data_IF_031197060346
#
_entry.id   IF_031197060346
#
_cell.length_a   1.000
_cell.length_b   1.000
_cell.length_c   1.000
_cell.angle_alpha   90.00
_cell.angle_beta   90.00
_cell.angle_gamma   90.00
#
_symmetry.space_group_name_H-M   'P 1'
#
loop_
_entity.id
_entity.type
_entity.pdbx_description
1 polymer ?
#
# COMPACT_ATOMS: atom_id res chain seq x y z
N UNK A 1 6.85 10.69 12.34
CA UNK A 1 7.79 9.86 12.47
C UNK A 1 8.12 9.39 11.49
N UNK A 2 9.46 9.48 11.16
CA UNK A 2 10.36 8.56 10.23
C UNK A 2 10.49 7.18 10.86
N UNK A 3 10.93 6.39 9.27
CA UNK A 3 11.54 4.95 9.69
C UNK A 3 12.79 4.84 8.94
N UNK A 4 13.92 4.21 9.59
CA UNK A 4 14.92 3.79 8.79
C UNK A 4 14.75 2.49 8.63
N UNK A 5 14.74 2.31 7.13
CA UNK A 5 14.39 0.39 6.66
C UNK A 5 16.30 0.23 6.20
N UNK A 6 16.54 -0.38 6.21
CA UNK A 6 17.52 -1.24 5.37
C UNK A 6 17.33 -2.00 3.76
N UNK A 7 17.90 -1.93 2.73
CA UNK A 7 17.56 -2.49 1.25
C UNK A 7 16.77 -3.39 1.61
N UNK A 8 17.51 -4.39 2.34
CA UNK A 8 16.27 -5.52 2.29
C UNK A 8 14.58 -5.47 3.00
N UNK A 9 14.63 -4.80 4.02
CA UNK A 9 13.54 -4.53 5.34
C UNK A 9 12.76 -3.58 3.69
N UNK A 10 13.10 -2.85 2.98
CA UNK A 10 12.40 -2.25 1.79
C UNK A 10 11.73 -3.67 0.76
N UNK A 11 12.34 -4.17 0.47
CA UNK A 11 12.28 -4.73 -0.42
C UNK A 11 11.23 -5.93 -0.19
N UNK A 12 11.27 -6.40 1.26
CA UNK A 12 10.17 -7.51 1.71
C UNK A 12 9.39 -6.59 2.10
N UNK A 13 8.96 -5.14 2.21
CA UNK A 13 7.88 -4.36 2.69
C UNK A 13 7.44 -4.04 1.12
N UNK A 14 7.55 -3.50 0.15
CA UNK A 14 7.51 -3.70 -1.40
C UNK A 14 6.51 -5.01 -1.65
N UNK A 15 6.72 -6.32 -1.28
CA UNK A 15 6.68 -7.48 -1.89
C UNK A 15 5.22 -7.72 -1.30
N UNK A 16 5.06 -7.32 0.27
CA UNK A 16 3.50 -7.29 1.01
C UNK A 16 3.07 -5.88 0.91
N UNK A 17 3.23 -5.20 0.35
CA UNK A 17 2.58 -3.65 -0.39
C UNK A 17 1.93 -4.30 -1.64
N UNK A 18 2.85 -4.38 -2.38
CA UNK A 18 2.23 -5.54 -3.96
C UNK A 18 0.92 -6.31 -3.50
N UNK A 19 1.11 -7.23 -2.67
CA UNK A 19 0.09 -7.91 -2.18
C UNK A 19 -1.18 -7.84 -1.78
N UNK A 20 -0.95 -6.88 -0.70
CA UNK A 20 -2.29 -6.11 -0.40
C UNK A 20 -2.73 -5.51 -1.36
N UNK A 21 -2.07 -4.40 -2.21
CA UNK A 21 -2.67 -3.43 -3.29
C UNK A 21 -3.76 -4.83 -3.77
N UNK A 22 -2.81 -5.77 -4.28
CA UNK A 22 -3.44 -6.91 -5.34
C UNK A 22 -5.22 -7.63 -4.58
N UNK A 23 -4.94 -8.16 -3.40
CA UNK A 23 -6.33 -8.00 -2.85
C UNK A 23 -6.85 -7.40 -2.34
N UNK A 24 -6.70 -6.27 -2.02
CA UNK A 24 -8.16 -5.16 -1.65
C UNK A 24 -8.56 -4.88 -3.05
N UNK A 25 -8.09 -5.40 -4.30
CA UNK A 25 -9.27 -4.86 -5.48
C UNK A 25 -10.19 -5.72 -6.00
N UNK A 26 -9.76 -6.71 -5.69
CA UNK A 26 -11.50 -7.95 -5.53
C UNK A 26 -12.24 -7.56 -4.36
N UNK A 27 -11.74 -7.17 -3.33
CA UNK A 27 -12.49 -6.90 -2.30
C UNK A 27 -12.94 -6.03 -2.33
N UNK A 28 -12.68 -4.58 -3.07
CA UNK A 28 -13.61 -3.41 -3.66
C UNK A 28 -14.90 -3.70 -4.67
N UNK A 29 -14.91 -4.88 -5.08
CA UNK A 29 -15.64 -5.08 -6.17
C UNK A 29 -16.90 -5.83 -5.59
N UNK A 30 -16.33 -6.94 -4.29
CA UNK A 30 -17.68 -7.40 -4.02
C UNK A 30 -17.98 -6.51 -2.32
N UNK A 31 -17.86 -5.27 -2.22
CA UNK A 31 -18.19 -5.04 -1.18
C UNK A 31 -19.31 -4.19 -1.50
N UNK A 32 -20.55 -4.06 -0.81
CA UNK A 32 -22.36 -3.40 -1.22
C UNK A 32 -22.32 -2.58 -0.75
N UNK A 33 -21.97 -2.35 0.70
CA UNK A 33 -21.66 -1.09 1.70
C UNK A 33 -20.72 0.07 1.21
N UNK A 34 -21.25 0.96 0.79
CA UNK A 34 -20.73 2.23 0.78
C UNK A 34 -19.57 2.76 1.73
N UNK A 35 -19.96 2.57 2.92
CA UNK A 35 -18.81 3.04 3.85
C UNK A 35 -17.94 2.25 3.62
N UNK A 36 -18.01 0.81 3.58
CA UNK A 36 -16.79 -0.15 3.61
C UNK A 36 -16.47 -0.36 2.46
N UNK A 37 -16.77 0.42 1.19
CA UNK A 37 -16.22 0.52 0.19
C UNK A 37 -15.39 2.10 0.25
N UNK A 38 -15.47 2.67 0.70
CA UNK A 38 -14.90 3.97 1.13
C UNK A 38 -13.78 3.98 1.76
N UNK A 39 -13.76 3.20 2.61
CA UNK A 39 -12.84 2.50 3.80
C UNK A 39 -11.37 2.19 2.96
N UNK A 40 -12.04 1.03 1.76
CA UNK A 40 -11.38 -0.05 1.22
C UNK A 40 -10.57 0.76 0.63
N UNK A 41 -11.07 2.13 -0.61
CA UNK A 41 -10.47 2.60 -1.43
C UNK A 41 -9.50 3.63 -0.60
N UNK A 42 -10.11 4.14 0.32
CA UNK A 42 -9.33 5.05 1.26
C UNK A 42 -7.17 4.54 1.62
N UNK A 43 -7.67 2.89 2.10
CA UNK A 43 -6.84 1.76 2.52
C UNK A 43 -5.87 1.75 1.33
N UNK A 44 -6.34 1.37 0.33
CA UNK A 44 -5.48 1.08 -0.97
C UNK A 44 -4.82 2.22 -1.56
N UNK A 45 -5.41 3.61 -1.04
CA UNK A 45 -4.83 4.74 -1.74
C UNK A 45 -3.38 4.47 -0.92
N UNK A 46 -3.60 4.79 0.40
CA UNK A 46 -2.36 4.64 1.35
C UNK A 46 -1.54 3.84 0.98
N UNK A 47 -1.82 2.35 1.15
CA UNK A 47 -0.53 1.58 0.21
C UNK A 47 -0.01 2.03 -0.99
N UNK A 48 -0.95 2.44 -1.80
CA UNK A 48 0.19 2.76 -3.11
C UNK A 48 0.72 4.34 -2.77
N UNK A 49 0.20 4.79 -2.26
CA UNK A 49 1.28 5.93 -1.15
C UNK A 49 2.39 5.71 -0.90
N UNK A 50 2.29 4.74 0.49
CA UNK A 50 3.43 4.15 1.01
C UNK A 50 4.22 3.46 -0.58
N UNK A 51 3.65 2.65 -1.19
CA UNK A 51 4.58 2.15 -1.81
C UNK A 51 5.26 2.30 -2.95
N UNK A 52 4.86 4.06 -3.71
CA UNK A 52 5.76 4.99 -4.27
C UNK A 52 6.80 5.42 -3.25
N UNK A 53 6.58 5.98 -2.31
CA UNK A 53 7.63 6.57 -1.57
C UNK A 53 8.61 5.57 -1.14
N UNK A 54 8.48 4.29 -1.28
CA UNK A 54 9.72 3.38 -0.60
C UNK A 54 10.47 3.10 -2.73
N UNK A 55 9.77 3.32 -3.60
CA UNK A 55 10.34 3.53 -5.27
C UNK A 55 11.03 4.68 -5.33
N UNK A 56 10.98 5.78 -4.72
CA UNK A 56 11.81 6.83 -5.04
C UNK A 56 12.89 6.62 -4.57
N UNK A 57 14.34 7.13 -5.34
CA UNK A 57 15.27 7.04 -5.15
C UNK A 57 15.65 8.18 -3.90
N UNK A 58 16.45 7.89 -2.80
CA UNK A 58 16.75 9.08 -1.81
C UNK A 58 17.74 9.91 -2.68
N UNK A 59 16.92 11.15 -2.75
CA UNK A 59 18.20 12.27 -3.00
C UNK A 59 19.34 12.27 -2.43
N UNK A 60 20.46 12.36 -2.96
CA UNK A 60 22.13 12.07 -2.59
C UNK A 60 22.24 13.33 -1.80
#
# INVERSE_FOLDING_TARGET
MTLELSPEEVEVLRKVLEREIAEVGPELRHTATSTYHDELKHYKEVLIHISKRLAEPKPQ
#
